data_IF_833408811055
#
_entry.id   IF_833408811055
#
_cell.length_a   1.000
_cell.length_b   1.000
_cell.length_c   1.000
_cell.angle_alpha   90.00
_cell.angle_beta   90.00
_cell.angle_gamma   90.00
#
_symmetry.space_group_name_H-M   'P 1'
#
loop_
_entity.id
_entity.type
_entity.pdbx_description
1 polymer ?
#
# COMPACT_ATOMS: atom_id res chain seq x y z
N UNK A 1 -8.40 19.32 10.06
CA UNK A 1 -8.22 18.82 8.97
C UNK A 1 -9.73 18.20 8.10
N UNK A 2 -10.01 18.50 6.85
CA UNK A 2 -11.45 18.15 6.00
C UNK A 2 -10.66 17.64 4.92
N UNK A 3 -10.96 16.28 4.27
CA UNK A 3 -11.06 16.04 3.19
C UNK A 3 -10.98 17.18 2.19
N UNK A 4 -10.36 17.64 1.02
CA UNK A 4 -10.25 18.47 0.21
C UNK A 4 -10.32 19.59 0.90
N UNK A 5 -9.71 19.85 1.78
CA UNK A 5 -9.07 21.53 2.18
C UNK A 5 -7.80 21.34 1.55
N UNK A 6 -7.13 22.74 0.97
CA UNK A 6 -6.23 22.85 0.80
C UNK A 6 -5.32 23.22 1.78
N UNK A 7 -4.56 22.49 2.87
CA UNK A 7 -3.50 22.64 3.75
C UNK A 7 -2.69 22.22 3.56
N UNK A 8 -1.83 23.22 3.52
CA UNK A 8 -0.55 23.68 2.69
C UNK A 8 0.38 22.84 4.09
N UNK A 9 0.12 21.79 4.86
CA UNK A 9 0.82 21.04 5.66
C UNK A 9 0.57 19.45 5.29
N UNK A 10 -0.48 19.36 4.70
CA UNK A 10 -1.13 18.30 4.09
C UNK A 10 -1.44 17.62 3.06
N UNK A 11 -0.85 16.07 2.21
CA UNK A 11 -1.30 15.94 0.78
C UNK A 11 -2.83 15.60 1.15
N UNK A 12 -3.56 15.82 -0.01
CA UNK A 12 -4.72 15.31 -0.05
C UNK A 12 -4.71 13.80 -0.14
N UNK A 13 -5.82 13.22 0.16
CA UNK A 13 -6.06 11.83 0.73
C UNK A 13 -7.67 11.15 1.29
N UNK A 14 -7.38 10.04 0.04
CA UNK A 14 -8.60 9.66 0.32
C UNK A 14 -8.89 7.86 1.12
N UNK A 15 -9.84 7.85 1.69
CA UNK A 15 -10.03 6.54 2.72
C UNK A 15 -11.11 5.44 2.33
N UNK A 16 -10.72 4.59 2.04
CA UNK A 16 -11.75 3.40 2.21
C UNK A 16 -11.84 2.43 3.44
N UNK A 17 -12.69 2.82 4.36
CA UNK A 17 -12.97 1.95 5.32
C UNK A 17 -13.63 0.92 5.27
N UNK A 18 -12.89 -0.74 5.25
CA UNK A 18 -13.31 -2.03 5.41
C UNK A 18 -13.87 -2.79 6.32
N UNK A 19 -14.37 -3.33 6.37
CA UNK A 19 -15.31 -4.38 7.39
C UNK A 19 -13.72 -4.97 7.98
N UNK A 20 -13.80 -5.44 9.34
CA UNK A 20 -13.05 -5.58 9.75
C UNK A 20 -13.10 -6.89 10.62
N UNK A 21 -14.86 -7.66 10.90
CA UNK A 21 -15.01 -8.99 11.49
C UNK A 21 -16.32 -9.62 10.78
N UNK A 22 -16.60 -10.55 11.02
CA UNK A 22 -17.79 -11.15 10.48
C UNK A 22 -17.32 -11.69 8.79
N UNK A 23 -18.67 -12.44 8.23
CA UNK A 23 -18.22 -12.66 7.03
C UNK A 23 -17.92 -11.90 5.79
N UNK A 24 -18.71 -10.54 5.83
CA UNK A 24 -18.01 -9.41 4.90
C UNK A 24 -16.92 -9.39 4.87
N UNK A 25 -16.08 -9.61 6.38
CA UNK A 25 -14.55 -9.25 5.94
C UNK A 25 -14.17 -10.47 5.46
N UNK A 26 -14.18 -11.13 5.80
CA UNK A 26 -13.72 -12.55 5.42
C UNK A 26 -13.34 -12.84 3.78
N UNK A 27 -14.49 -12.28 3.29
CA UNK A 27 -15.26 -12.30 1.71
C UNK A 27 -14.21 -11.36 1.20
N UNK A 28 -14.20 -10.15 2.00
CA UNK A 28 -12.50 -8.94 1.46
C UNK A 28 -11.69 -8.79 1.86
N UNK A 29 -11.34 -9.63 2.59
CA UNK A 29 -9.65 -9.57 3.23
C UNK A 29 -9.63 -10.48 2.97
N UNK A 30 -9.25 -10.37 1.36
CA UNK A 30 -8.17 -11.37 0.28
C UNK A 30 -7.43 -10.40 -0.27
N UNK A 31 -6.06 -11.29 -1.31
CA UNK A 31 -5.02 -10.48 -1.66
C UNK A 31 -6.00 -9.72 -3.19
N UNK A 32 -6.75 -10.80 -3.64
CA UNK A 32 -7.47 -10.39 -5.17
C UNK A 32 -8.57 -9.18 -4.67
N UNK A 33 -9.05 -9.56 -3.74
CA UNK A 33 -10.25 -8.36 -3.84
C UNK A 33 -9.78 -7.06 -3.95
N UNK A 34 -8.53 -7.31 -2.08
CA UNK A 34 -8.18 -5.81 -2.45
C UNK A 34 -7.38 -5.50 -3.54
N UNK A 35 -6.23 -6.00 -4.11
CA UNK A 35 -5.96 -6.07 -5.21
C UNK A 35 -6.42 -4.92 -6.42
N UNK A 36 -7.98 -5.85 -6.27
CA UNK A 36 -8.99 -4.88 -6.99
C UNK A 36 -9.59 -3.57 -6.58
N UNK A 37 -9.52 -3.42 -5.16
CA UNK A 37 -9.77 -1.99 -5.15
C UNK A 37 -9.06 -0.98 -4.95
N UNK A 38 -7.59 -1.65 -4.44
CA UNK A 38 -6.01 -0.98 -4.55
C UNK A 38 -6.32 -0.25 -6.22
N UNK A 39 -6.20 -1.45 -7.32
CA UNK A 39 -6.35 -1.00 -8.59
C UNK A 39 -7.51 0.17 -9.06
N UNK A 40 -8.56 0.04 -8.86
CA UNK A 40 -9.75 1.06 -8.85
C UNK A 40 -9.45 2.24 -8.09
N UNK A 41 -8.80 2.14 -6.98
CA UNK A 41 -8.74 3.81 -6.42
C UNK A 41 -7.58 4.21 -7.24
N UNK A 42 -6.47 3.57 -7.57
CA UNK A 42 -5.48 3.98 -8.54
C UNK A 42 -5.77 4.72 -9.82
N UNK A 43 -6.94 3.82 -10.88
CA UNK A 43 -7.23 4.27 -11.55
C UNK A 43 -8.12 5.59 -11.11
N UNK A 44 -8.81 5.88 -10.47
CA UNK A 44 -9.93 6.64 -10.57
C UNK A 44 -9.56 8.01 -9.74
N UNK A 45 -8.46 7.84 -8.90
CA UNK A 45 -7.81 9.26 -8.23
C UNK A 45 -6.29 9.49 -9.14
N UNK A 46 -5.84 8.62 -9.82
CA UNK A 46 -4.35 8.82 -10.18
C UNK A 46 -3.35 9.27 -8.50
N UNK A 47 -3.51 8.67 -7.53
CA UNK A 47 -2.54 9.15 -6.67
C UNK A 47 -1.18 8.56 -6.83
N UNK A 48 0.02 9.41 -5.90
CA UNK A 48 1.20 9.02 -5.84
C UNK A 48 0.91 7.66 -5.50
N UNK A 49 0.52 6.67 -4.38
CA UNK A 49 0.66 5.99 -3.56
C UNK A 49 -0.96 5.71 -2.98
N UNK A 50 -1.20 4.27 -2.66
CA UNK A 50 -2.01 3.84 -2.13
C UNK A 50 -1.71 2.95 -1.33
N UNK A 51 -2.13 2.29 0.26
CA UNK A 51 -1.99 1.34 0.70
C UNK A 51 -3.15 0.77 1.10
N UNK A 52 -3.39 -0.31 1.08
CA UNK A 52 -4.42 -1.66 1.85
C UNK A 52 -3.49 -2.12 3.18
N UNK A 53 -4.18 -1.50 4.37
CA UNK A 53 -3.16 -1.95 5.30
C UNK A 53 -3.92 -2.31 6.40
N UNK A 54 -3.87 -3.37 7.74
CA UNK A 54 -4.98 -2.93 9.14
C UNK A 54 -4.19 -2.24 9.55
N UNK A 55 -5.30 -1.70 10.73
CA UNK A 55 -4.66 -0.31 11.66
C UNK A 55 -3.46 -0.40 12.65
N UNK A 56 -3.74 -1.99 12.72
CA UNK A 56 -2.32 -2.68 13.56
C UNK A 56 -1.23 -3.03 12.73
N UNK A 57 -1.13 -2.95 11.76
CA UNK A 57 -0.13 -2.80 10.43
C UNK A 57 0.67 -1.51 10.57
N UNK A 58 -0.43 -0.30 10.81
CA UNK A 58 -0.28 1.31 10.58
C UNK A 58 0.64 1.45 11.67
N UNK A 59 0.02 1.17 13.19
CA UNK A 59 0.64 2.09 14.16
C UNK A 59 1.94 1.05 14.65
N UNK A 60 2.33 -0.03 14.23
CA UNK A 60 3.58 -0.97 13.98
C UNK A 60 4.44 -0.23 12.71
N UNK A 61 4.32 0.90 12.14
CA UNK A 61 5.41 1.55 11.02
C UNK A 61 4.54 3.26 11.20
N UNK A 62 4.73 3.49 12.78
CA UNK A 62 4.29 4.82 13.54
C UNK A 62 5.05 5.74 12.64
N UNK A 63 6.15 5.44 12.03
CA UNK A 63 7.30 7.16 11.53
C UNK A 63 7.39 6.70 10.06
N UNK A 64 5.96 6.16 9.83
CA UNK A 64 6.38 6.71 7.96
C UNK A 64 5.86 7.29 7.34
N UNK A 65 6.20 8.58 6.43
CA UNK A 65 5.72 9.21 5.53
C UNK A 65 5.07 8.79 4.70
N UNK A 66 5.59 7.03 4.26
CA UNK A 66 5.01 6.12 2.85
C UNK A 66 4.77 5.03 4.15
N UNK A 67 3.25 4.57 3.88
CA UNK A 67 3.25 3.24 4.52
C UNK A 67 3.00 2.13 3.14
N UNK A 68 3.93 1.09 3.65
CA UNK A 68 3.72 -0.30 2.82
C UNK A 68 2.80 -1.02 3.47
N UNK A 69 1.84 -0.88 2.37
CA UNK A 69 0.09 -1.99 2.72
C UNK A 69 0.79 -3.78 2.22
N UNK A 70 -0.16 -3.93 2.82
CA UNK A 70 -0.43 -5.65 2.15
C UNK A 70 -0.16 -5.34 0.75
N UNK A 71 -1.36 -4.62 0.13
CA UNK A 71 -0.93 -4.07 -1.03
C UNK A 71 -1.02 -2.76 -1.02
N UNK A 72 0.49 -2.38 -1.86
CA UNK A 72 0.29 -0.99 -2.02
C UNK A 72 0.65 -0.50 -3.44
N UNK A 73 0.06 0.54 -4.39
CA UNK A 73 0.09 0.74 -5.50
C UNK A 73 1.32 2.23 -5.48
N UNK A 74 2.14 1.76 -6.48
CA UNK A 74 2.93 3.05 -6.42
C UNK A 74 2.90 3.76 -8.13
N UNK A 75 3.07 5.13 -7.80
CA UNK A 75 2.75 5.65 -9.50
C UNK A 75 4.05 5.69 -10.44
N UNK A 76 4.32 5.79 -11.35
CA UNK A 76 5.27 5.70 -12.34
C UNK A 76 6.37 6.90 -11.90
N UNK A 77 5.59 8.11 -11.81
CA UNK A 77 6.41 8.91 -11.17
C UNK A 77 7.20 9.24 -10.22
N UNK A 78 7.25 8.01 -9.53
CA UNK A 78 8.05 7.56 -8.10
C UNK A 78 9.37 6.57 -8.65
N UNK A 79 9.47 6.27 -10.04
CA UNK A 79 10.23 5.59 -10.39
C UNK A 79 9.59 3.95 -10.94
N UNK A 80 10.93 3.50 -11.09
CA UNK A 80 10.86 1.76 -11.38
C UNK A 80 10.72 1.12 -10.07
N UNK A 81 10.00 0.11 -9.62
CA UNK A 81 10.02 -0.78 -8.87
C UNK A 81 10.68 -1.63 -8.81
N UNK A 82 12.18 -2.08 -7.90
CA UNK A 82 12.98 -3.20 -8.07
C UNK A 82 12.75 -4.57 -8.11
N UNK A 83 13.43 -5.67 -8.64
CA UNK A 83 13.04 -6.82 -8.19
C UNK A 83 12.88 -6.83 -6.55
N UNK A 84 11.67 -7.62 -6.62
CA UNK A 84 10.87 -8.18 -4.72
C UNK A 84 11.56 -9.50 -4.74
N UNK A 85 11.74 -10.07 -3.63
CA UNK A 85 11.85 -11.31 -2.70
C UNK A 85 10.53 -11.88 -3.17
N UNK A 86 10.48 -13.21 -3.44
CA UNK A 86 8.85 -14.07 -3.35
C UNK A 86 8.57 -14.07 -1.62
N UNK A 87 7.60 -14.35 -1.88
CA UNK A 87 6.36 -13.75 -2.25
C UNK A 87 5.42 -13.35 -2.84
N UNK A 88 6.47 -12.31 -2.51
CA UNK A 88 5.96 -10.54 -3.62
C UNK A 88 5.79 -10.61 -4.64
N UNK A 89 4.40 -10.14 -5.48
CA UNK A 89 3.90 -10.32 -6.68
C UNK A 89 3.73 -8.63 -7.05
N UNK A 90 4.63 -8.06 -8.79
CA UNK A 90 4.10 -6.89 -8.46
C UNK A 90 3.03 -6.98 -10.07
N UNK A 91 2.29 -6.03 -10.20
CA UNK A 91 1.40 -6.37 -10.73
C UNK A 91 1.43 -4.64 -11.89
N UNK A 92 1.16 -4.76 -13.07
CA UNK A 92 1.12 -3.40 -13.87
C UNK A 92 -0.10 -2.86 -13.73
N UNK A 93 -0.31 -1.22 -13.49
CA UNK A 93 -1.90 -0.58 -13.93
C UNK A 93 -1.74 0.10 -14.69
N UNK A 94 -1.82 -0.50 -15.83
CA UNK A 94 -1.52 0.29 -17.31
C UNK A 94 -0.64 1.12 -17.56
N UNK A 95 -0.25 2.20 -18.02
CA UNK A 95 0.66 3.31 -17.79
C UNK A 95 0.83 3.73 -16.56
N UNK A 96 0.26 3.57 -15.94
CA UNK A 96 0.20 4.36 -14.26
C UNK A 96 1.31 4.44 -13.37
N UNK A 97 1.34 2.45 -13.15
CA UNK A 97 2.60 2.41 -11.80
C UNK A 97 2.20 0.94 -11.62
N UNK A 98 2.38 0.69 -10.87
CA UNK A 98 2.69 -0.94 -10.23
C UNK A 98 1.98 -1.27 -8.79
N UNK A 99 1.21 -2.36 -8.53
CA UNK A 99 0.92 -2.74 -7.54
C UNK A 99 2.10 -3.82 -7.08
N UNK A 100 2.04 -3.44 -5.45
CA UNK A 100 3.10 -4.49 -4.86
C UNK A 100 2.36 -5.64 -4.28
N UNK A 101 2.34 -6.64 -4.03
CA UNK A 101 0.98 -7.36 -3.27
C UNK A 101 2.50 -8.09 -2.04
N UNK A 102 2.50 -8.61 -0.99
CA UNK A 102 3.38 -8.86 -0.41
C UNK A 102 3.50 -10.39 -0.25
N UNK A 103 2.02 -11.21 0.22
CA UNK A 103 1.86 -12.16 0.05
C UNK A 103 0.28 -13.11 -0.81
N UNK A 104 -0.06 -13.81 -1.20
CA UNK A 104 -1.24 -14.47 -1.87
C UNK A 104 -2.50 -14.13 -0.78
N UNK A 105 -1.93 -15.09 0.79
CA UNK A 105 -2.25 -15.60 2.28
C UNK A 105 -2.42 -13.93 2.53
N UNK A 106 -3.65 -14.13 3.61
CA UNK A 106 -3.62 -12.56 4.63
C UNK A 106 -2.84 -11.96 5.24
N UNK A 107 -2.16 -11.59 4.84
CA UNK A 107 -1.17 -10.47 5.73
C UNK A 107 -1.86 -10.02 6.93
N UNK A 108 -0.84 -9.91 8.18
CA UNK A 108 -1.28 -10.67 9.55
C UNK A 108 0.20 -9.63 10.20
N UNK A 109 0.09 -8.82 11.64
CA UNK A 109 1.60 -8.73 12.57
C UNK A 109 1.58 -9.43 13.00
N UNK A 110 0.42 -10.36 13.38
CA UNK A 110 0.50 -11.50 14.08
C UNK A 110 2.13 -12.35 13.82
N UNK A 111 1.83 -12.05 12.07
CA UNK A 111 2.58 -13.22 11.45
C UNK A 111 4.06 -12.80 11.34
N UNK A 112 5.12 -13.37 12.19
CA UNK A 112 6.59 -12.53 12.12
C UNK A 112 7.23 -13.06 11.13
N UNK A 113 7.12 -13.97 9.90
CA UNK A 113 7.27 -13.53 8.45
C UNK A 113 6.71 -12.68 7.47
N UNK A 114 5.43 -12.49 7.64
CA UNK A 114 4.94 -11.26 7.35
C UNK A 114 5.43 -9.82 7.02
N UNK A 115 5.90 -9.59 8.41
CA UNK A 115 6.48 -8.38 9.20
C UNK A 115 7.88 -8.37 8.92
N UNK A 116 8.54 -9.91 8.30
CA UNK A 116 10.03 -9.86 8.30
C UNK A 116 9.73 -9.65 6.20
N UNK A 117 8.95 -9.58 5.92
CA UNK A 117 9.01 -9.30 4.25
C UNK A 117 8.70 -8.09 4.12
N UNK A 118 8.08 -7.81 4.93
CA UNK A 118 7.39 -6.47 4.93
C UNK A 118 8.56 -5.11 4.94
N UNK A 119 9.23 -5.62 5.86
CA UNK A 119 10.41 -4.83 6.36
C UNK A 119 11.63 -4.71 5.42
N UNK A 120 11.78 -5.75 4.79
CA UNK A 120 12.58 -6.12 3.62
C UNK A 120 12.16 -5.41 2.76
N UNK A 121 11.32 -5.36 2.11
CA UNK A 121 10.77 -4.90 0.90
C UNK A 121 10.75 -3.39 0.80
N UNK A 122 10.39 -2.56 2.20
CA UNK A 122 10.28 -1.45 2.41
C UNK A 122 12.15 -0.76 2.39
N UNK A 123 13.08 -1.81 2.99
CA UNK A 123 14.32 -1.67 2.48
C UNK A 123 14.95 -1.63 1.06
N UNK A 124 14.23 -2.54 0.30
CA UNK A 124 14.59 -2.55 -0.67
C UNK A 124 14.35 -1.31 -1.89
N UNK A 125 12.30 -1.21 -1.78
CA UNK A 125 12.10 0.34 -2.06
C UNK A 125 12.52 1.42 -1.55
N UNK A 126 13.13 1.86 -0.23
CA UNK A 126 13.44 3.25 0.08
C UNK A 126 15.48 2.72 -0.75
N UNK A 127 15.89 1.76 -0.37
CA UNK A 127 17.34 1.71 -1.44
C UNK A 127 16.86 2.35 -2.83
N UNK A 128 16.00 2.04 -3.81
CA UNK A 128 15.18 2.74 -5.00
C UNK A 128 15.07 3.84 -5.15
N UNK A 129 14.71 4.68 -3.41
CA UNK A 129 13.85 6.12 -3.65
C UNK A 129 12.32 6.02 -3.75
N UNK A 130 11.76 5.08 -3.63
CA UNK A 130 10.84 5.03 -3.85
C UNK A 130 9.64 5.23 -2.68
N UNK A 131 10.23 5.36 -1.73
CA UNK A 131 9.44 5.88 -0.26
C UNK A 131 9.59 6.96 0.46
N UNK A 132 10.39 7.80 -0.21
CA UNK A 132 11.11 9.51 0.22
C UNK A 132 9.18 10.16 0.29
N UNK A 133 8.69 11.01 0.97
CA UNK A 133 7.93 11.66 0.36
C UNK A 133 8.22 12.86 -0.67
N UNK A 134 6.71 12.38 -1.42
CA UNK A 134 6.62 13.09 -2.63
C UNK A 134 6.77 15.01 -1.99
N UNK A 135 7.33 15.85 -2.67
CA UNK A 135 7.60 17.50 -2.53
C UNK A 135 6.67 17.85 -2.88
N UNK A 136 5.57 18.63 -1.99
CA UNK A 136 4.92 18.94 -2.80
C UNK A 136 5.63 20.47 -3.70
#
# INVERSE_FOLDING_TARGET
>A
MKCGDYCGTSPNSCFLSLPSQGPNAERMLTAPVLTGVVRSMAVAWEPDWVAAMSRTHRDADNKADMWLGWVTYLSRQRGTVPPLPAPVRIEPVGDMGSLIILTPERFTVANPAHMALARRVRELLAGAGLMQPTSA
#
